data_IF_842215101482
#
_entry.id   IF_842215101482
#
_cell.length_a   1.000
_cell.length_b   1.000
_cell.length_c   1.000
_cell.angle_alpha   90.00
_cell.angle_beta   90.00
_cell.angle_gamma   90.00
#
_symmetry.space_group_name_H-M   'P 1'
#
loop_
_entity.id
_entity.type
_entity.pdbx_description
1 polymer ?
#
# COMPACT_ATOMS: atom_id res chain seq x y z
N UNK A 1 0.31 -4.23 22.19
CA UNK A 1 1.32 -5.26 21.11
C UNK A 1 2.46 -4.99 20.18
N UNK A 2 2.97 -5.74 20.34
CA UNK A 2 4.32 -5.61 19.61
C UNK A 2 4.27 -5.42 17.96
N UNK A 3 4.43 -4.67 16.84
CA UNK A 3 4.08 -5.35 15.17
C UNK A 3 5.80 -4.41 14.98
N UNK A 4 6.08 -5.42 13.89
CA UNK A 4 6.81 -5.61 12.93
C UNK A 4 6.62 -5.14 11.70
N UNK A 5 7.52 -3.82 11.22
CA UNK A 5 7.16 -3.28 9.95
C UNK A 5 8.20 -3.17 9.20
N UNK A 6 8.41 -3.42 7.95
CA UNK A 6 9.53 -2.92 7.01
C UNK A 6 9.38 -1.60 6.66
N UNK A 7 10.55 -0.76 6.89
CA UNK A 7 10.28 0.79 6.72
C UNK A 7 10.28 0.95 4.86
N UNK A 8 9.74 0.98 3.76
CA UNK A 8 9.48 0.77 2.69
C UNK A 8 9.50 2.57 2.26
N UNK A 9 10.57 2.69 1.20
CA UNK A 9 10.46 4.09 0.47
C UNK A 9 9.57 4.13 -0.61
N UNK A 10 8.64 5.18 -0.18
CA UNK A 10 7.50 5.82 -1.29
C UNK A 10 8.46 7.13 -2.86
N UNK A 11 8.38 6.18 -3.77
CA UNK A 11 8.85 7.57 -4.31
C UNK A 11 8.01 8.16 -5.76
N UNK A 12 7.78 9.51 -6.18
CA UNK A 12 6.75 9.91 -6.76
C UNK A 12 7.01 9.60 -8.30
N UNK A 13 5.76 9.80 -8.94
CA UNK A 13 5.54 9.50 -10.11
C UNK A 13 7.08 10.37 -11.24
N UNK A 14 7.59 9.49 -11.80
CA UNK A 14 8.85 10.53 -12.72
C UNK A 14 7.53 11.78 -13.33
N UNK A 15 8.28 12.55 -13.29
CA UNK A 15 7.77 14.12 -14.60
C UNK A 15 7.56 13.45 -15.76
N UNK A 16 6.85 13.58 -16.67
CA UNK A 16 6.93 13.45 -18.25
C UNK A 16 8.46 13.72 -19.09
N UNK A 17 8.97 13.19 -19.31
CA UNK A 17 9.89 13.38 -19.99
C UNK A 17 11.30 12.55 -19.15
N UNK A 18 11.30 12.24 -18.18
CA UNK A 18 12.07 11.74 -17.06
C UNK A 18 13.02 10.16 -17.67
N UNK A 19 14.11 10.16 -18.00
CA UNK A 19 14.18 8.91 -18.37
C UNK A 19 14.71 7.20 -17.19
N UNK A 20 14.10 7.92 -16.25
CA UNK A 20 14.02 7.12 -15.15
C UNK A 20 12.79 6.70 -14.75
N UNK A 21 12.14 5.59 -14.85
CA UNK A 21 11.30 4.85 -14.71
C UNK A 21 11.31 4.23 -13.08
N UNK A 22 9.68 4.74 -12.21
CA UNK A 22 9.57 3.72 -10.80
C UNK A 22 9.32 2.98 -10.88
N UNK A 23 10.73 2.32 -10.37
CA UNK A 23 9.65 0.74 -9.61
C UNK A 23 8.31 0.51 -8.77
N UNK A 24 7.47 -0.06 -9.51
CA UNK A 24 6.57 -0.88 -8.75
C UNK A 24 6.26 -0.95 -7.59
N UNK A 25 7.45 -1.56 -6.90
CA UNK A 25 7.79 -1.53 -5.50
C UNK A 25 7.16 -0.63 -4.75
N UNK A 26 7.80 0.82 -5.71
CA UNK A 26 7.95 2.38 -4.60
C UNK A 26 7.23 2.35 -4.90
N UNK A 27 5.70 2.24 -5.22
CA UNK A 27 4.24 2.50 -5.24
C UNK A 27 3.63 3.13 -4.43
N UNK A 28 2.67 3.89 -4.20
CA UNK A 28 1.97 4.43 -2.81
C UNK A 28 1.06 3.27 -2.46
N UNK A 29 0.39 2.55 -3.36
CA UNK A 29 -0.03 1.42 -3.26
C UNK A 29 0.47 0.15 -2.94
N UNK A 30 1.30 -0.01 -3.69
CA UNK A 30 2.25 -1.31 -3.15
C UNK A 30 2.85 -1.40 -1.76
N UNK A 31 3.30 -0.15 -1.50
CA UNK A 31 3.81 -0.08 -0.24
C UNK A 31 2.52 -0.01 0.77
N UNK A 32 1.70 0.35 0.88
CA UNK A 32 0.55 -0.17 1.61
C UNK A 32 0.05 -1.55 1.46
N UNK A 33 0.03 -1.93 0.13
CA UNK A 33 -0.67 -3.28 0.11
C UNK A 33 0.51 -4.38 1.63
N UNK A 34 1.59 -3.87 1.65
CA UNK A 34 2.79 -5.01 1.91
C UNK A 34 2.74 -4.26 3.32
N UNK A 35 2.80 -2.93 3.42
CA UNK A 35 2.23 -2.83 4.79
C UNK A 35 1.12 -3.72 5.46
N UNK A 36 -0.05 -3.77 5.40
CA UNK A 36 -1.06 -4.66 5.58
C UNK A 36 -0.38 -5.42 6.32
N UNK A 37 0.50 -6.36 4.78
CA UNK A 37 0.89 -7.53 5.11
C UNK A 37 1.75 -7.96 6.13
N UNK A 38 2.78 -7.00 6.84
CA UNK A 38 3.49 -6.94 7.80
C UNK A 38 2.60 -6.54 9.22
N UNK A 39 1.63 -5.96 9.32
CA UNK A 39 0.92 -5.74 10.36
C UNK A 39 -0.17 -6.70 10.78
N UNK A 40 -0.73 -7.72 9.86
CA UNK A 40 -1.18 -9.26 10.33
C UNK A 40 -0.36 -10.23 10.41
N UNK A 41 0.54 -10.79 10.73
CA UNK A 41 1.29 -11.73 11.10
C UNK A 41 0.81 -12.31 12.48
N UNK A 42 0.70 -13.32 12.92
CA UNK A 42 0.93 -14.21 11.86
C UNK A 42 -0.17 -14.35 10.71
N UNK A 43 -1.20 -14.17 10.97
CA UNK A 43 -2.23 -14.17 10.13
C UNK A 43 -2.06 -13.98 8.80
N UNK A 44 -2.58 -14.64 7.61
CA UNK A 44 -2.97 -14.03 6.35
C UNK A 44 -4.31 -13.46 5.34
N UNK A 45 -4.27 -12.39 4.91
CA UNK A 45 -5.30 -11.92 4.22
C UNK A 45 -5.64 -12.73 3.39
N UNK A 46 -6.90 -12.95 3.74
CA UNK A 46 -7.69 -13.65 2.94
C UNK A 46 -8.03 -13.12 1.92
N UNK A 47 -8.58 -11.84 1.84
CA UNK A 47 -9.29 -11.04 0.90
C UNK A 47 -9.07 -9.55 1.48
N UNK A 48 -9.46 -8.38 0.22
CA UNK A 48 -9.25 -7.08 0.88
C UNK A 48 -10.48 -6.50 -0.18
N UNK A 49 -11.43 -6.17 -0.07
CA UNK A 49 -12.78 -5.51 -0.07
C UNK A 49 -12.95 -3.77 0.56
N UNK A 50 -12.73 -3.44 -0.38
CA UNK A 50 -12.82 -2.07 -0.61
C UNK A 50 -14.52 -1.58 -0.48
N UNK A 51 -15.10 -0.97 0.37
CA UNK A 51 -16.46 -0.16 0.44
C UNK A 51 -16.70 1.12 0.43
N UNK A 52 -17.17 2.06 -1.15
CA UNK A 52 -17.45 3.06 -0.76
C UNK A 52 -18.75 3.39 0.12
N UNK A 53 -18.87 4.60 0.34
CA UNK A 53 -19.69 5.43 1.51
C UNK A 53 -20.52 6.65 0.40
N UNK A 54 -22.32 6.59 0.42
CA UNK A 54 -22.32 7.71 0.01
C UNK A 54 -21.59 9.48 -0.07
N UNK A 55 -20.98 8.83 1.19
CA UNK A 55 -20.14 10.68 1.75
C UNK A 55 -18.81 10.03 0.70
N UNK A 56 -18.71 9.30 -0.01
CA UNK A 56 -17.18 9.46 -0.97
C UNK A 56 -15.85 8.81 0.19
N UNK A 57 -16.07 7.99 1.51
CA UNK A 57 -14.98 7.96 2.22
C UNK A 57 -14.97 6.39 1.79
N UNK A 58 -13.89 6.20 2.19
CA UNK A 58 -13.55 4.60 1.67
C UNK A 58 -13.08 3.60 2.78
N UNK A 59 -14.12 2.95 3.08
CA UNK A 59 -13.52 1.95 4.02
C UNK A 59 -13.11 0.57 3.52
N UNK A 60 -11.60 -0.40 4.35
CA UNK A 60 -11.21 -1.20 3.50
C UNK A 60 -11.13 -2.24 4.54
N UNK A 61 -11.95 -3.11 4.35
CA UNK A 61 -12.38 -4.53 5.10
C UNK A 61 -11.56 -6.05 4.74
#
# INVERSE_FOLDING_TARGET
DVILIATRRIVRPPKKGAAVQRPRSRTLTAVHDAMLEDVVYPAEIVGKRIKYRLDGSRIIK
#
